data_IF_966382530511
#
_entry.id   IF_966382530511
#
_cell.length_a   1.000
_cell.length_b   1.000
_cell.length_c   1.000
_cell.angle_alpha   90.00
_cell.angle_beta   90.00
_cell.angle_gamma   90.00
#
_symmetry.space_group_name_H-M   'P 1'
#
loop_
_entity.id
_entity.type
_entity.pdbx_description
1 polymer ?
#
# COMPACT_ATOMS: atom_id res chain seq x y z
N UNK A 1 7.79 -80.53 45.96
CA UNK A 1 6.94 -79.43 44.90
C UNK A 1 6.40 -78.15 45.50
N UNK A 2 7.43 -76.97 45.73
CA UNK A 2 6.73 -75.65 46.83
C UNK A 2 6.11 -74.64 45.64
N UNK A 3 5.28 -74.31 46.49
CA UNK A 3 4.27 -73.30 45.46
C UNK A 3 5.45 -71.50 45.42
N UNK A 4 5.29 -71.43 44.26
CA UNK A 4 5.95 -69.77 44.10
C UNK A 4 4.63 -68.99 44.79
N UNK A 5 5.69 -67.95 45.67
CA UNK A 5 4.47 -67.34 46.55
C UNK A 5 4.25 -66.10 45.01
N UNK A 6 3.26 -65.31 45.23
CA UNK A 6 2.99 -64.55 44.60
C UNK A 6 3.55 -63.09 45.00
N UNK A 7 4.57 -62.23 44.11
CA UNK A 7 4.96 -60.67 44.11
C UNK A 7 3.84 -60.25 44.58
N UNK A 8 3.98 -59.58 45.99
CA UNK A 8 3.37 -58.46 46.33
C UNK A 8 3.46 -57.03 45.48
N UNK A 9 2.14 -56.89 44.95
CA UNK A 9 1.61 -55.91 43.81
C UNK A 9 2.03 -54.67 44.77
N UNK A 10 3.46 -53.39 44.20
CA UNK A 10 3.49 -52.08 44.79
C UNK A 10 2.21 -51.62 45.27
N UNK A 11 1.47 -51.48 46.55
CA UNK A 11 0.85 -50.06 47.03
C UNK A 11 0.54 -48.64 47.07
N UNK A 12 0.58 -48.50 45.68
CA UNK A 12 0.86 -47.26 45.32
C UNK A 12 0.16 -45.96 46.60
N UNK A 13 0.58 -45.60 47.43
CA UNK A 13 0.16 -44.01 48.34
C UNK A 13 -1.31 -43.64 47.89
N UNK A 14 -2.14 -43.56 47.98
CA UNK A 14 -3.11 -42.51 47.54
C UNK A 14 -2.89 -40.92 47.16
N UNK A 15 -1.96 -40.11 48.30
CA UNK A 15 -1.39 -39.10 47.88
C UNK A 15 -0.60 -39.10 46.72
N UNK A 16 0.41 -40.11 46.10
CA UNK A 16 0.79 -39.83 45.05
C UNK A 16 0.24 -40.27 43.72
N UNK A 17 -0.96 -40.93 43.83
CA UNK A 17 -2.25 -40.81 42.65
C UNK A 17 -2.56 -39.31 42.50
N UNK A 18 -2.89 -38.93 43.46
CA UNK A 18 -3.74 -37.16 43.82
C UNK A 18 -2.70 -36.52 43.61
N UNK A 19 -1.01 -36.05 43.23
CA UNK A 19 -0.36 -35.68 42.99
C UNK A 19 0.17 -35.77 41.40
N UNK A 20 -0.24 -36.68 40.99
CA UNK A 20 0.02 -37.15 39.42
C UNK A 20 -1.37 -36.74 38.97
N UNK A 21 -2.20 -36.93 38.79
CA UNK A 21 -3.29 -36.11 38.61
C UNK A 21 -3.82 -34.87 38.81
N UNK A 22 -3.13 -34.05 39.61
CA UNK A 22 -3.42 -32.33 39.79
C UNK A 22 -1.81 -32.12 39.18
N UNK A 23 -1.01 -32.67 38.78
CA UNK A 23 0.75 -32.32 37.65
C UNK A 23 -0.07 -32.84 36.56
N UNK A 24 -1.00 -33.57 36.48
CA UNK A 24 -1.07 -34.09 34.90
C UNK A 24 -2.62 -32.76 34.47
N UNK A 25 -3.08 -32.05 35.43
CA UNK A 25 -4.16 -31.24 35.01
C UNK A 25 -3.71 -29.80 35.09
N UNK A 26 -2.71 -29.67 35.64
CA UNK A 26 -1.86 -28.15 35.57
C UNK A 26 -1.21 -28.52 34.27
N UNK A 27 -0.08 -29.40 33.66
CA UNK A 27 -0.16 -29.80 32.42
C UNK A 27 -0.80 -29.53 31.21
N UNK A 28 -1.95 -30.41 30.91
CA UNK A 28 -2.89 -30.13 29.92
C UNK A 28 -3.61 -29.14 30.62
N UNK A 29 -3.94 -27.84 31.12
CA UNK A 29 -3.98 -26.45 31.30
C UNK A 29 -3.36 -25.46 30.92
N UNK A 30 -1.92 -25.57 31.13
CA UNK A 30 -0.47 -25.08 30.52
C UNK A 30 -0.30 -25.02 29.05
N UNK A 31 -0.54 -26.56 28.65
CA UNK A 31 -0.52 -26.60 27.06
C UNK A 31 -1.76 -25.91 25.90
N UNK A 32 -2.86 -26.17 26.84
CA UNK A 32 -4.05 -25.20 26.20
C UNK A 32 -4.12 -23.65 26.24
N UNK A 33 -3.24 -23.15 27.37
CA UNK A 33 -2.89 -21.73 27.13
C UNK A 33 -1.87 -21.26 26.52
N UNK A 34 -0.98 -22.16 26.29
CA UNK A 34 0.08 -21.71 25.04
C UNK A 34 -0.46 -21.92 23.39
N UNK A 35 -1.04 -23.28 23.52
CA UNK A 35 -1.65 -23.43 22.26
C UNK A 35 -2.90 -22.26 21.68
N UNK A 36 -3.51 -21.69 22.85
CA UNK A 36 -4.60 -20.43 22.28
C UNK A 36 -3.74 -19.61 22.07
N UNK A 37 -2.42 -19.10 22.81
CA UNK A 37 -2.32 -17.58 22.61
C UNK A 37 -1.22 -17.57 21.28
N UNK A 38 -0.33 -18.90 21.21
CA UNK A 38 -0.21 -19.22 19.89
C UNK A 38 -0.77 -19.10 18.28
N UNK A 39 -1.82 -19.64 18.49
CA UNK A 39 -3.06 -18.92 17.68
C UNK A 39 -3.43 -17.57 17.53
N UNK A 40 -3.55 -16.92 18.70
CA UNK A 40 -4.02 -15.80 18.64
C UNK A 40 -2.79 -14.71 17.65
N UNK A 41 -1.35 -15.25 18.55
CA UNK A 41 -0.27 -14.41 17.81
C UNK A 41 -0.30 -14.82 16.30
N UNK A 42 -0.44 -16.18 15.78
CA UNK A 42 -0.45 -16.46 14.55
C UNK A 42 -1.52 -15.64 14.14
N UNK A 43 -2.97 -15.38 14.32
CA UNK A 43 -3.76 -14.94 13.88
C UNK A 43 -3.77 -12.46 13.30
N UNK A 44 -3.17 -12.26 15.07
CA UNK A 44 -2.69 -11.25 14.69
C UNK A 44 -1.37 -10.93 13.38
N UNK A 45 -0.35 -11.82 13.34
CA UNK A 45 0.69 -11.73 12.78
C UNK A 45 -0.02 -11.70 10.72
N UNK A 46 -0.83 -12.36 10.99
CA UNK A 46 -1.69 -12.77 9.50
C UNK A 46 -2.40 -11.63 9.37
N UNK A 47 -3.19 -11.19 10.50
CA UNK A 47 -3.86 -9.95 10.25
C UNK A 47 -3.02 -8.48 9.62
N UNK A 48 -1.93 -8.61 10.48
CA UNK A 48 -1.04 -7.31 10.48
C UNK A 48 -0.35 -7.71 8.68
N UNK A 49 0.34 -8.40 8.28
CA UNK A 49 0.27 -8.95 7.10
C UNK A 49 -0.48 -8.54 6.07
N UNK A 50 -1.99 -8.84 5.85
CA UNK A 50 -3.24 -8.29 5.48
C UNK A 50 -3.09 -6.73 5.21
N UNK A 51 -2.60 -6.11 6.47
CA UNK A 51 -2.86 -4.07 6.58
C UNK A 51 -1.87 -3.75 5.81
N UNK A 52 -0.50 -4.57 5.89
CA UNK A 52 0.71 -3.87 4.99
C UNK A 52 0.57 -4.46 3.45
N UNK A 53 -0.16 -5.28 3.38
CA UNK A 53 -0.16 -5.87 1.50
C UNK A 53 -0.92 -4.72 0.83
N UNK A 54 -1.88 -4.22 1.84
CA UNK A 54 -3.06 -2.87 1.61
C UNK A 54 -2.60 -1.51 2.03
N UNK A 55 -1.28 -1.32 2.50
CA UNK A 55 -1.08 0.06 2.51
C UNK A 55 -0.31 0.26 0.82
N UNK A 56 -0.77 1.72 0.54
CA UNK A 56 -0.14 2.07 -0.52
C UNK A 56 0.76 2.20 -0.78
N UNK A 57 1.79 1.80 -0.89
CA UNK A 57 2.75 1.77 -1.51
C UNK A 57 3.17 3.19 -2.60
N UNK A 58 3.50 4.00 -2.35
CA UNK A 58 3.79 5.02 -3.13
C UNK A 58 5.14 5.44 -3.48
N UNK A 59 5.48 4.66 -4.54
CA UNK A 59 6.86 4.62 -5.26
C UNK A 59 7.01 5.79 -6.16
N UNK A 60 6.28 6.45 -6.76
CA UNK A 60 6.43 7.55 -7.48
C UNK A 60 6.08 9.20 -6.61
N UNK A 61 6.72 9.86 -6.98
CA UNK A 61 6.14 11.35 -6.39
C UNK A 61 6.49 12.38 -7.24
N UNK A 62 5.90 13.71 -7.72
CA UNK A 62 6.08 14.94 -7.69
C UNK A 62 5.21 15.95 -7.63
N UNK A 63 5.96 16.93 -7.23
CA UNK A 63 5.28 18.44 -6.83
C UNK A 63 5.41 19.12 -7.87
N UNK A 64 4.17 19.77 -8.64
CA UNK A 64 4.17 19.98 -9.78
C UNK A 64 4.22 21.63 -9.00
N UNK A 65 5.04 22.87 -9.67
CA UNK A 65 5.14 24.04 -9.42
C UNK A 65 4.56 24.81 -10.56
N UNK A 66 3.81 25.85 -10.26
CA UNK A 66 3.40 26.82 -10.96
C UNK A 66 4.34 27.77 -11.65
N UNK A 67 3.66 28.79 -12.72
CA UNK A 67 5.20 29.99 -13.50
C UNK A 67 5.86 30.74 -12.39
N UNK A 68 5.36 30.85 -10.89
CA UNK A 68 5.86 32.05 -9.81
C UNK A 68 6.74 30.71 -9.02
N UNK A 69 6.91 29.32 -9.58
CA UNK A 69 7.78 28.25 -8.44
C UNK A 69 7.20 28.12 -7.15
N UNK A 70 5.66 28.17 -7.08
CA UNK A 70 4.90 27.68 -6.21
C UNK A 70 4.35 26.33 -5.94
N UNK A 71 4.37 25.72 -4.94
CA UNK A 71 3.64 24.39 -5.60
C UNK A 71 1.79 24.61 -5.55
N UNK A 72 1.52 24.02 -6.28
CA UNK A 72 -0.10 23.97 -7.11
C UNK A 72 -0.22 22.69 -7.30
N UNK A 73 0.60 21.43 -7.46
CA UNK A 73 -0.44 19.96 -7.34
C UNK A 73 0.64 19.10 -6.60
N UNK A 74 0.26 17.53 -6.46
CA UNK A 74 0.91 16.64 -5.66
C UNK A 74 0.56 15.69 -6.59
N UNK A 75 1.21 15.18 -6.90
CA UNK A 75 1.19 14.15 -8.11
C UNK A 75 1.84 12.46 -7.11
N UNK A 76 1.20 11.22 -7.00
CA UNK A 76 1.69 10.04 -6.55
C UNK A 76 1.37 9.39 -7.11
N UNK A 77 1.88 8.13 -7.61
CA UNK A 77 1.77 6.88 -7.82
C UNK A 77 1.66 5.40 -6.64
N UNK A 78 0.70 4.60 -6.96
CA UNK A 78 0.65 3.93 -6.09
C UNK A 78 0.41 2.35 -7.32
N UNK A 79 1.62 1.60 -7.70
CA UNK A 79 2.12 1.08 -7.88
C UNK A 79 0.78 -0.45 -8.08
N UNK A 80 0.45 -0.97 -6.63
CA UNK A 80 -0.06 -1.95 -6.86
C UNK A 80 -1.93 -1.65 -7.26
N UNK A 81 -2.21 -0.50 -6.75
CA UNK A 81 -3.70 0.39 -7.53
C UNK A 81 -3.85 0.15 -8.51
N UNK A 82 -2.88 0.63 -9.29
CA UNK A 82 -2.21 0.87 -10.89
C UNK A 82 -3.06 2.81 -10.74
N UNK A 83 -2.79 3.71 -9.90
CA UNK A 83 -3.41 4.57 -10.18
C UNK A 83 -2.60 5.91 -9.62
N UNK A 84 -2.91 6.79 -9.98
CA UNK A 84 -2.39 8.22 -9.92
C UNK A 84 -2.65 9.07 -9.36
N UNK A 85 -2.63 9.34 -7.92
CA UNK A 85 -3.60 10.21 -7.33
C UNK A 85 -3.20 11.99 -7.27
N UNK A 86 -3.44 12.77 -7.93
CA UNK A 86 -3.52 14.34 -8.63
C UNK A 86 -4.44 15.44 -7.51
N UNK A 87 -3.13 15.26 -6.30
CA UNK A 87 -4.29 16.59 -5.22
C UNK A 87 -3.73 17.74 -5.32
N UNK A 88 -4.44 18.71 -5.37
CA UNK A 88 -4.48 20.43 -5.26
C UNK A 88 -4.00 20.76 -4.24
N UNK A 89 -3.02 21.61 -3.79
CA UNK A 89 -2.24 22.27 -3.25
C UNK A 89 -2.60 23.73 -3.10
N UNK A 90 -3.16 23.90 -4.35
CA UNK A 90 -3.15 25.81 -4.21
C UNK A 90 -4.50 26.17 -4.20
N UNK A 91 -5.40 27.07 -3.92
CA UNK A 91 -6.78 27.90 -3.86
C UNK A 91 -6.98 28.36 -5.62
N UNK A 92 -6.01 28.60 -6.28
CA UNK A 92 -5.74 29.46 -7.36
C UNK A 92 -7.18 28.77 -8.41
N UNK A 93 -7.94 29.16 -8.69
CA UNK A 93 -9.06 29.15 -9.23
C UNK A 93 -8.80 29.23 -11.01
N UNK A 94 -8.31 28.06 -11.79
CA UNK A 94 -8.01 27.98 -13.32
C UNK A 94 -9.33 27.95 -13.55
N UNK A 95 -8.92 28.61 -15.21
CA UNK A 95 -10.30 29.03 -16.06
C UNK A 95 -11.16 27.57 -16.07
N UNK A 96 -12.81 27.74 -15.98
CA UNK A 96 -13.79 27.14 -15.41
C UNK A 96 -13.59 26.29 -16.60
N UNK A 97 -13.61 26.33 -17.86
CA UNK A 97 -13.89 26.15 -19.05
C UNK A 97 -12.92 25.06 -19.85
N UNK A 98 -11.86 25.21 -19.25
CA UNK A 98 -10.84 24.22 -19.84
C UNK A 98 -10.47 22.56 -19.49
N UNK A 99 -9.82 21.70 -20.29
CA UNK A 99 -9.64 20.22 -18.98
C UNK A 99 -8.27 20.37 -18.90
N UNK A 100 -7.46 19.58 -18.04
CA UNK A 100 -6.26 20.24 -17.57
C UNK A 100 -5.75 18.51 -18.06
N UNK A 101 -4.66 18.48 -18.77
CA UNK A 101 -4.21 17.00 -19.02
C UNK A 101 -2.80 16.77 -18.12
N UNK A 102 -2.47 15.51 -17.55
CA UNK A 102 -1.75 15.20 -17.01
C UNK A 102 -0.38 14.34 -17.67
N UNK A 103 0.92 14.96 -18.31
CA UNK A 103 1.81 14.21 -18.80
C UNK A 103 3.39 13.43 -18.05
N UNK A 104 3.52 12.13 -18.32
CA UNK A 104 4.99 11.94 -18.25
C UNK A 104 5.64 12.40 -19.34
N UNK A 105 6.87 13.33 -19.04
CA UNK A 105 7.86 13.96 -19.83
C UNK A 105 9.31 13.33 -19.74
N UNK A 106 9.59 12.64 -20.97
CA UNK A 106 11.32 12.09 -20.99
C UNK A 106 12.01 13.31 -21.30
N UNK A 107 12.97 12.73 -21.64
CA UNK A 107 13.93 14.05 -22.57
C UNK A 107 14.30 12.92 -24.04
N UNK A 108 14.24 11.94 -23.71
CA UNK A 108 14.32 11.34 -25.51
C UNK A 108 13.36 10.73 -26.17
N UNK A 109 11.83 10.87 -25.47
CA UNK A 109 10.49 10.14 -25.96
C UNK A 109 9.60 11.26 -25.99
N UNK A 110 8.57 11.73 -27.13
CA UNK A 110 7.44 12.33 -26.51
C UNK A 110 6.42 12.38 -25.32
N UNK A 111 6.20 13.46 -24.97
CA UNK A 111 5.25 13.31 -23.59
C UNK A 111 4.35 12.42 -23.87
N UNK A 112 3.97 11.77 -22.93
CA UNK A 112 2.91 10.55 -22.66
C UNK A 112 1.86 10.92 -22.02
N UNK A 113 0.36 11.51 -22.42
CA UNK A 113 -0.04 11.51 -21.62
C UNK A 113 -1.02 10.43 -20.48
N UNK A 114 -1.44 11.20 -19.10
CA UNK A 114 -1.74 10.04 -17.69
C UNK A 114 -2.80 10.25 -17.49
N UNK A 115 -3.41 11.04 -18.25
CA UNK A 115 -4.83 11.37 -18.27
C UNK A 115 -5.52 12.60 -17.91
N UNK A 116 -6.82 13.08 -17.96
CA UNK A 116 -7.35 14.11 -17.84
C UNK A 116 -7.60 14.43 -16.49
N UNK A 117 -7.48 15.41 -16.08
CA UNK A 117 -7.85 15.97 -14.79
C UNK A 117 -8.83 17.17 -14.85
N UNK A 118 -9.86 16.60 -14.32
CA UNK A 118 -11.41 17.40 -14.44
C UNK A 118 -11.04 18.37 -13.36
N UNK A 119 -11.59 20.03 -13.70
CA UNK A 119 -11.22 21.11 -12.65
C UNK A 119 -12.21 20.60 -11.10
N UNK A 120 -13.23 20.01 -11.19
CA UNK A 120 -13.68 20.04 -9.82
C UNK A 120 -13.60 19.09 -8.25
N UNK A 121 -12.45 18.60 -9.08
CA UNK A 121 -11.88 17.88 -7.74
C UNK A 121 -10.84 18.22 -6.95
N UNK A 122 -10.44 18.27 -5.32
CA UNK A 122 -9.54 18.83 -4.66
C UNK A 122 -8.49 17.29 -4.91
N UNK A 123 -9.14 15.96 -5.16
CA UNK A 123 -8.12 14.86 -5.14
C UNK A 123 -9.11 14.16 -6.51
N UNK A 124 -7.89 13.91 -7.71
CA UNK A 124 -8.17 12.87 -8.76
C UNK A 124 -7.48 11.65 -8.42
N UNK A 125 -8.08 10.57 -8.71
CA UNK A 125 -7.72 9.18 -9.54
C UNK A 125 -7.41 9.24 -10.88
N UNK A 126 -6.05 9.17 -10.93
CA UNK A 126 -6.54 8.51 -12.49
C UNK A 126 -6.06 7.84 -12.40
N UNK A 127 -6.31 6.77 -13.63
CA UNK A 127 -5.69 5.14 -14.25
C UNK A 127 -4.63 4.82 -14.84
N UNK A 128 -3.29 4.52 -14.32
CA UNK A 128 -2.02 4.81 -14.99
C UNK A 128 -1.37 3.62 -14.28
N UNK A 129 -1.14 2.60 -15.14
CA UNK A 129 -0.40 1.69 -14.99
C UNK A 129 1.48 2.20 -14.54
N UNK A 130 2.34 1.78 -13.79
CA UNK A 130 3.65 2.28 -13.75
C UNK A 130 4.27 2.09 -14.64
N UNK A 131 4.15 1.17 -15.77
CA UNK A 131 5.04 1.14 -16.99
C UNK A 131 4.77 2.40 -17.96
N UNK A 132 3.59 3.20 -17.36
CA UNK A 132 3.16 4.58 -17.94
C UNK A 132 4.23 6.15 -17.69
N UNK A 133 4.95 5.92 -16.54
CA UNK A 133 6.15 6.61 -16.28
C UNK A 133 7.35 6.11 -16.49
N UNK A 134 7.56 4.88 -17.50
CA UNK A 134 8.86 4.34 -17.64
C UNK A 134 9.87 5.85 -18.47
N UNK A 135 10.72 5.96 -18.06
CA UNK A 135 11.81 6.79 -18.51
C UNK A 135 11.46 8.71 -18.21
N UNK A 136 10.19 8.95 -18.07
CA UNK A 136 9.70 10.29 -17.71
C UNK A 136 10.34 10.55 -16.49
N UNK A 137 11.73 11.76 -16.52
CA UNK A 137 11.99 12.60 -15.05
C UNK A 137 11.15 13.38 -14.77
N UNK A 138 10.03 14.22 -15.21
CA UNK A 138 9.07 15.01 -14.85
C UNK A 138 7.98 14.97 -15.29
N UNK A 139 7.28 15.15 -14.73
CA UNK A 139 5.77 15.69 -14.78
C UNK A 139 5.43 16.36 -15.03
N UNK A 140 3.84 17.14 -16.23
CA UNK A 140 3.90 18.12 -16.44
C UNK A 140 2.30 17.84 -16.62
N UNK A 141 1.91 19.30 -16.48
CA UNK A 141 0.03 19.45 -16.70
C UNK A 141 -0.05 20.87 -17.88
N UNK A 142 -0.82 20.88 -18.57
CA UNK A 142 -1.09 21.42 -20.17
C UNK A 142 -2.54 21.57 -20.01
N UNK A 143 -3.11 22.94 -20.68
CA UNK A 143 -4.26 23.29 -20.52
C UNK A 143 -4.81 22.50 -22.19
N UNK A 144 -5.70 21.92 -22.34
CA UNK A 144 -6.43 21.31 -23.29
C UNK A 144 -7.81 21.56 -23.65
N UNK A 145 -7.93 21.47 -24.92
CA UNK A 145 -9.79 21.29 -24.84
C UNK A 145 -10.66 20.44 -24.35
N UNK A 146 -11.73 20.50 -24.44
CA UNK A 146 -12.54 19.95 -23.53
C UNK A 146 -12.86 18.19 -24.27
N UNK A 147 -12.43 17.46 -23.30
CA UNK A 147 -12.10 15.74 -23.41
C UNK A 147 -10.31 15.41 -23.26
N UNK A 148 -9.66 16.56 -23.48
CA UNK A 148 -8.18 16.34 -23.44
C UNK A 148 -7.36 15.87 -24.64
N UNK A 149 -6.82 15.16 -24.96
CA UNK A 149 -5.92 15.04 -26.44
C UNK A 149 -5.11 13.40 -26.55
N UNK A 150 -5.58 12.94 -27.54
CA UNK A 150 -5.44 11.25 -27.09
C UNK A 150 -3.50 11.11 -27.07
N UNK A 151 -3.60 10.38 -26.40
CA UNK A 151 -1.85 9.91 -25.84
C UNK A 151 -0.87 9.96 -26.67
N UNK A 152 -0.84 10.34 -27.73
CA UNK A 152 0.47 10.30 -28.69
C UNK A 152 0.66 11.50 -29.54
N UNK A 153 0.22 12.15 -29.25
CA UNK A 153 -0.42 14.06 -30.00
C UNK A 153 0.61 15.15 -28.90
N UNK A 154 0.70 14.76 -27.77
CA UNK A 154 1.57 15.84 -27.20
C UNK A 154 0.70 16.87 -26.62
N UNK A 155 1.14 18.09 -26.03
CA UNK A 155 0.59 18.58 -25.03
C UNK A 155 0.44 19.76 -26.38
N UNK A 156 -0.79 20.50 -26.25
CA UNK A 156 -1.20 21.60 -27.60
C UNK A 156 -0.77 23.18 -26.80
N UNK A 157 -0.85 23.02 -25.54
CA UNK A 157 -0.61 24.07 -25.19
C UNK A 157 1.23 24.07 -24.35
N UNK A 158 1.48 25.44 -23.60
CA UNK A 158 2.61 25.14 -23.00
C UNK A 158 2.25 24.69 -21.54
N UNK A 159 3.21 23.94 -21.05
CA UNK A 159 2.88 23.28 -19.72
C UNK A 159 2.74 24.85 -18.63
N UNK A 160 1.42 24.32 -17.70
CA UNK A 160 0.81 25.13 -17.03
C UNK A 160 1.76 24.44 -15.62
N UNK A 161 1.64 23.70 -15.32
CA UNK A 161 2.32 22.93 -14.13
C UNK A 161 3.69 21.92 -14.06
N UNK A 162 4.51 21.77 -13.65
CA UNK A 162 6.37 21.41 -14.12
C UNK A 162 6.64 20.78 -12.71
N UNK A 163 7.07 19.54 -12.54
CA UNK A 163 7.85 19.41 -11.51
C UNK A 163 8.97 17.89 -11.79
N UNK A 164 9.93 17.66 -11.32
CA UNK A 164 10.82 16.30 -11.08
C UNK A 164 9.84 15.59 -10.39
N UNK A 165 10.07 13.98 -11.77
CA UNK A 165 9.27 12.73 -10.98
C UNK A 165 10.66 12.25 -9.85
N UNK A 166 10.09 11.59 -8.50
CA UNK A 166 10.85 11.07 -7.64
C UNK A 166 10.91 9.88 -7.28
N UNK A 167 11.50 9.20 -7.28
CA UNK A 167 11.35 7.90 -7.39
C UNK A 167 12.21 7.86 -5.26
N UNK A 168 10.82 6.75 -4.67
CA UNK A 168 11.34 6.58 -3.66
C UNK A 168 12.12 5.47 -3.58
N UNK A 169 13.40 5.96 -2.36
CA UNK A 169 13.85 4.65 -2.49
C UNK A 169 13.18 3.35 -1.38
N UNK A 170 12.81 2.64 -1.36
CA UNK A 170 11.99 1.46 -1.02
C UNK A 170 13.15 0.04 -0.23
#
# INVERSE_FOLDING_TARGET
>A
MTPLEPAARPRTSKLWLSISVVLALVLLVGAATMASMYEQLKAQIVHLQERLAVAPQVRHIAVLLDAQELPAMLVTMDPQAGVLQVQRLNEVKEGREDSMQLWAVSATQPPRSLGVIQSKFKTLQLPAKEAALAGATRLAISVENKGGVPEAVGPRLPYLFQGWLIQKAI
#
